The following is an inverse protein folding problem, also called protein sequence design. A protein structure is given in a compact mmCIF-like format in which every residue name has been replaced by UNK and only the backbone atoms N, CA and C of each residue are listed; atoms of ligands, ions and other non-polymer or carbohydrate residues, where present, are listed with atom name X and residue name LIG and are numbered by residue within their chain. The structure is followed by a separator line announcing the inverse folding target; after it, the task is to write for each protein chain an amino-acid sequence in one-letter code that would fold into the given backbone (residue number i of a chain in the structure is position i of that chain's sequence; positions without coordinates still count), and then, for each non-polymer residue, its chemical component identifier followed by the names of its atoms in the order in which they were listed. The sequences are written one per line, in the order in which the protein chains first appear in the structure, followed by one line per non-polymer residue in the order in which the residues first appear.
data_IF_150819883773
#
_entry.id   IF_150819883773
#
_cell.length_a   1.000
_cell.length_b   1.000
_cell.length_c   1.000
_cell.angle_alpha   90.00
_cell.angle_beta   90.00
_cell.angle_gamma   90.00
#
_symmetry.space_group_name_H-M   'P 1'
#
loop_
_entity.id
_entity.type
_entity.pdbx_description
1 polymer ?
#
# COMPACT_ATOMS: atom_id res chain seq x y z
N UNK A 1 -28.47 -44.31 50.20
CA UNK A 1 -28.79 -42.97 49.51
C UNK A 1 -27.97 -43.38 48.24
N UNK A 2 -27.32 -44.08 47.96
CA UNK A 2 -26.30 -44.46 46.18
C UNK A 2 -27.41 -45.30 45.34
N UNK A 3 -28.86 -46.05 46.06
CA UNK A 3 -29.66 -46.29 44.73
C UNK A 3 -30.56 -45.47 44.45
N UNK A 4 -30.78 -44.16 45.49
CA UNK A 4 -32.12 -43.37 44.63
C UNK A 4 -30.67 -42.16 43.67
N UNK A 5 -29.81 -41.84 43.94
CA UNK A 5 -28.62 -41.60 42.84
C UNK A 5 -28.68 -42.01 41.50
N UNK A 6 -28.54 -43.12 41.57
CA UNK A 6 -28.02 -44.14 40.42
C UNK A 6 -30.23 -44.12 39.52
N UNK A 7 -31.17 -44.13 40.23
CA UNK A 7 -32.20 -44.16 39.72
C UNK A 7 -32.31 -42.93 39.02
N UNK A 8 -31.68 -41.44 39.47
CA UNK A 8 -31.78 -40.04 39.02
C UNK A 8 -30.99 -40.18 37.98
N UNK A 9 -29.79 -40.84 37.62
CA UNK A 9 -28.85 -40.71 36.49
C UNK A 9 -29.81 -41.17 35.47
N UNK A 10 -30.28 -42.47 35.13
CA UNK A 10 -30.81 -43.90 34.63
C UNK A 10 -32.24 -42.86 34.08
N UNK A 11 -32.73 -42.09 34.87
CA UNK A 11 -34.46 -41.12 34.60
C UNK A 11 -33.73 -40.00 33.62
N UNK A 12 -32.57 -39.19 34.09
CA UNK A 12 -31.71 -37.86 33.43
C UNK A 12 -31.06 -38.92 31.85
N UNK A 13 -31.22 -40.13 31.45
CA UNK A 13 -30.21 -40.43 30.48
C UNK A 13 -31.46 -40.73 29.52
N UNK A 14 -32.45 -41.40 30.07
CA UNK A 14 -34.00 -41.97 29.10
C UNK A 14 -34.43 -40.49 28.57
N UNK A 15 -34.44 -39.51 29.38
CA UNK A 15 -34.81 -38.04 28.95
C UNK A 15 -33.94 -37.04 27.55
N UNK A 16 -32.61 -37.53 27.79
CA UNK A 16 -31.73 -37.20 26.69
C UNK A 16 -31.65 -38.05 25.20
N UNK A 17 -31.77 -39.10 25.92
CA UNK A 17 -31.73 -39.76 24.38
C UNK A 17 -33.19 -39.58 23.15
N UNK A 18 -34.08 -39.17 23.16
CA UNK A 18 -34.80 -39.22 21.79
C UNK A 18 -35.18 -37.33 20.68
N UNK A 19 -33.94 -37.12 20.92
CA UNK A 19 -33.82 -35.72 20.01
C UNK A 19 -33.03 -36.12 18.95
N UNK A 20 -32.19 -37.41 18.62
CA UNK A 20 -31.63 -37.92 17.38
C UNK A 20 -32.28 -38.45 16.57
N UNK A 21 -33.21 -37.75 15.94
CA UNK A 21 -33.67 -38.35 14.40
C UNK A 21 -32.37 -37.98 13.56
N UNK A 22 -31.96 -38.46 13.29
CA UNK A 22 -31.10 -38.53 11.94
C UNK A 22 -31.98 -38.11 10.76
N UNK A 23 -32.32 -37.42 10.11
CA UNK A 23 -32.89 -37.52 9.00
C UNK A 23 -31.89 -38.27 7.83
N UNK A 24 -32.46 -39.72 7.58
CA UNK A 24 -31.90 -40.71 6.33
C UNK A 24 -31.74 -39.19 5.43
N UNK A 25 -30.58 -38.95 4.35
CA UNK A 25 -30.96 -38.16 3.20
C UNK A 25 -31.88 -39.17 2.31
N UNK A 26 -32.85 -38.19 1.63
CA UNK A 26 -33.66 -39.36 0.45
C UNK A 26 -32.45 -39.71 -0.64
N UNK A 27 -31.45 -40.57 -0.50
CA UNK A 27 -30.37 -41.16 -1.37
C UNK A 27 -31.49 -41.44 -2.74
N UNK A 28 -32.04 -40.58 -3.82
CA UNK A 28 -32.57 -40.26 -4.66
C UNK A 28 -32.02 -41.37 -6.16
N UNK A 29 -32.51 -42.93 -6.21
CA UNK A 29 -32.25 -43.98 -7.04
C UNK A 29 -32.29 -43.74 -8.31
N UNK A 30 -30.61 -43.29 -9.00
CA UNK A 30 -30.64 -43.21 -10.66
C UNK A 30 -30.52 -44.57 -10.98
N UNK A 31 -31.52 -45.50 -11.74
CA UNK A 31 -31.98 -46.44 -12.47
C UNK A 31 -31.00 -46.62 -14.11
N UNK A 32 -30.18 -47.57 -13.62
CA UNK A 32 -29.33 -48.23 -14.89
C UNK A 32 -30.04 -48.99 -15.87
N UNK A 33 -30.61 -49.01 -17.02
CA UNK A 33 -30.81 -50.30 -17.90
C UNK A 33 -29.93 -51.56 -18.63
N UNK A 34 -29.95 -51.98 -18.62
CA UNK A 34 -28.86 -53.36 -19.46
C UNK A 34 -29.23 -52.97 -20.52
N UNK A 35 -28.47 -53.28 -21.56
CA UNK A 35 -28.36 -53.32 -22.80
C UNK A 35 -29.23 -54.77 -23.01
N UNK A 36 -30.34 -53.81 -24.25
CA UNK A 36 -31.90 -54.88 -24.63
C UNK A 36 -32.83 -54.83 -23.69
N UNK A 37 -32.79 -54.26 -22.57
CA UNK A 37 -33.86 -53.61 -21.43
C UNK A 37 -34.77 -52.79 -22.00
N UNK A 38 -36.34 -52.46 -22.13
CA UNK A 38 -36.96 -51.80 -23.01
C UNK A 38 -37.21 -50.46 -22.02
N UNK A 39 -36.79 -49.62 -22.04
CA UNK A 39 -37.05 -48.41 -20.94
C UNK A 39 -38.52 -48.00 -21.41
N UNK A 40 -39.41 -47.68 -20.06
CA UNK A 40 -40.34 -47.16 -20.29
C UNK A 40 -40.85 -45.81 -21.15
N UNK A 41 -39.48 -45.48 -21.32
CA UNK A 41 -39.27 -43.27 -21.93
C UNK A 41 -37.68 -43.84 -22.44
N UNK A 42 -37.49 -43.17 -23.54
CA UNK A 42 -36.05 -42.84 -24.32
C UNK A 42 -35.05 -41.76 -23.12
N UNK A 43 -34.33 -42.58 -22.45
CA UNK A 43 -33.17 -41.51 -21.36
C UNK A 43 -33.00 -42.54 -20.35
N UNK A 44 -32.39 -41.60 -19.37
CA UNK A 44 -32.06 -41.82 -17.93
C UNK A 44 -33.30 -41.99 -16.54
N UNK A 45 -33.39 -42.92 -16.37
CA UNK A 45 -34.29 -42.89 -15.46
C UNK A 45 -33.85 -42.37 -13.82
N UNK A 46 -34.40 -41.11 -13.35
CA UNK A 46 -34.06 -40.15 -13.07
C UNK A 46 -35.27 -40.49 -11.54
N UNK A 47 -35.12 -40.80 -10.12
CA UNK A 47 -36.02 -40.56 -9.16
C UNK A 47 -36.31 -39.03 -9.56
N UNK A 48 -37.49 -38.38 -8.77
CA UNK A 48 -37.78 -37.44 -8.93
C UNK A 48 -36.95 -36.18 -7.83
N UNK A 49 -36.53 -37.36 -6.81
CA UNK A 49 -35.53 -36.88 -5.67
C UNK A 49 -34.45 -36.69 -6.56
N UNK A 50 -33.53 -37.60 -7.04
CA UNK A 50 -32.47 -37.62 -7.71
C UNK A 50 -32.34 -36.32 -8.93
N UNK A 51 -33.60 -35.73 -9.52
CA UNK A 51 -33.70 -34.83 -10.45
C UNK A 51 -33.28 -33.62 -10.21
N UNK A 52 -34.32 -33.50 -9.29
CA UNK A 52 -34.20 -32.13 -8.23
C UNK A 52 -32.69 -31.86 -7.45
N UNK A 53 -32.60 -32.78 -6.96
CA UNK A 53 -30.76 -33.09 -6.39
C UNK A 53 -30.16 -32.46 -7.61
N UNK A 54 -29.55 -33.09 -8.80
CA UNK A 54 -28.99 -32.77 -9.91
C UNK A 54 -29.30 -31.14 -10.50
N UNK A 55 -30.28 -30.83 -10.52
CA UNK A 55 -30.72 -29.39 -10.87
C UNK A 55 -30.14 -28.42 -9.89
N UNK A 56 -30.36 -29.02 -8.39
CA UNK A 56 -30.13 -27.84 -6.97
C UNK A 56 -28.45 -27.63 -7.35
N UNK A 57 -27.78 -28.65 -7.36
CA UNK A 57 -26.25 -29.37 -7.91
C UNK A 57 -25.83 -28.37 -8.44
N UNK A 58 -26.12 -28.64 -9.73
CA UNK A 58 -26.06 -27.43 -11.19
C UNK A 58 -25.86 -25.74 -10.65
N UNK A 59 -26.93 -25.53 -10.21
CA UNK A 59 -27.09 -24.06 -9.72
C UNK A 59 -26.39 -24.04 -8.61
N UNK A 60 -26.14 -24.45 -7.29
CA UNK A 60 -25.12 -24.46 -6.72
C UNK A 60 -23.39 -24.04 -6.79
N UNK A 61 -23.19 -25.12 -8.15
CA UNK A 61 -21.81 -25.23 -8.62
C UNK A 61 -22.05 -24.11 -9.78
N UNK A 62 -22.64 -23.96 -10.53
CA UNK A 62 -22.65 -22.22 -11.34
C UNK A 62 -22.33 -21.12 -10.57
N UNK A 63 -23.15 -21.22 -9.06
CA UNK A 63 -23.17 -20.16 -8.13
C UNK A 63 -21.56 -20.00 -7.43
N UNK A 64 -21.28 -20.77 -7.10
CA UNK A 64 -20.09 -21.36 -6.37
C UNK A 64 -19.07 -20.49 -7.32
N UNK A 65 -18.86 -21.01 -8.39
CA UNK A 65 -17.68 -20.92 -9.33
C UNK A 65 -17.93 -19.38 -9.75
N UNK A 66 -19.24 -18.36 -10.19
CA UNK A 66 -19.17 -17.63 -10.27
C UNK A 66 -19.06 -16.77 -9.11
N UNK A 67 -19.07 -16.71 -7.42
CA UNK A 67 -18.56 -16.13 -6.70
C UNK A 67 -17.28 -16.26 -6.51
N UNK A 68 -16.52 -17.69 -6.71
CA UNK A 68 -14.87 -17.59 -6.76
C UNK A 68 -14.48 -16.61 -7.83
N UNK A 69 -14.93 -16.74 -9.02
CA UNK A 69 -14.62 -16.18 -10.12
C UNK A 69 -14.40 -14.60 -10.04
N UNK A 70 -15.71 -14.09 -9.57
CA UNK A 70 -15.64 -12.67 -8.34
C UNK A 70 -14.77 -12.49 -7.41
N UNK A 71 -14.68 -13.22 -6.48
CA UNK A 71 -13.87 -13.07 -5.41
C UNK A 71 -11.89 -12.47 -5.77
N UNK A 72 -11.50 -13.50 -7.02
CA UNK A 72 -10.54 -13.72 -7.40
C UNK A 72 -10.46 -12.63 -8.10
N UNK A 73 -11.26 -12.03 -9.03
CA UNK A 73 -11.21 -10.80 -9.82
C UNK A 73 -10.49 -9.37 -9.19
N UNK A 74 -11.81 -9.32 -8.02
CA UNK A 74 -12.43 -8.34 -6.93
C UNK A 74 -10.78 -8.01 -6.18
N UNK A 75 -10.09 -9.21 -5.78
CA UNK A 75 -8.73 -9.24 -5.10
C UNK A 75 -7.61 -8.89 -5.91
N UNK A 76 -7.70 -9.41 -7.43
CA UNK A 76 -6.62 -9.13 -8.12
C UNK A 76 -6.61 -7.43 -9.09
N UNK A 77 -8.03 -7.07 -8.96
CA UNK A 77 -7.84 -5.81 -9.16
C UNK A 77 -7.77 -4.72 -7.54
N UNK A 78 -7.78 -5.02 -6.52
CA UNK A 78 -7.62 -4.40 -5.14
C UNK A 78 -6.07 -4.43 -5.09
N UNK A 79 -5.13 -5.14 -5.42
CA UNK A 79 -3.79 -5.69 -5.22
C UNK A 79 -3.39 -4.85 -6.70
N UNK A 80 -3.66 -4.65 -7.81
CA UNK A 80 -3.16 -3.94 -8.49
C UNK A 80 -3.50 -2.18 -8.48
N UNK A 81 -4.82 -1.97 -7.90
CA UNK A 81 -4.72 -0.50 -7.17
C UNK A 81 -4.23 -0.30 -6.20
N UNK A 82 -3.79 -1.06 -5.66
CA UNK A 82 -3.09 -0.52 -4.20
C UNK A 82 -1.08 -0.46 -4.63
N UNK A 83 -1.16 -1.20 -5.77
CA UNK A 83 0.53 -1.17 -6.13
C UNK A 83 0.54 0.09 -7.02
N UNK A 84 -0.98 0.35 -7.55
CA UNK A 84 -0.75 1.87 -8.15
C UNK A 84 -0.52 2.83 -7.61
N UNK A 85 -1.71 2.86 -6.49
CA UNK A 85 -1.75 4.12 -5.10
C UNK A 85 -0.26 4.27 -4.71
N UNK A 86 0.34 2.99 -4.20
CA UNK A 86 1.76 2.85 -3.69
C UNK A 86 3.20 3.76 -4.34
N UNK A 87 2.74 3.36 -5.91
CA UNK A 87 3.84 3.72 -6.62
C UNK A 87 3.38 5.90 -7.05
N UNK A 88 2.07 5.91 -7.22
CA UNK A 88 2.23 7.35 -7.32
C UNK A 88 2.09 8.15 -5.90
N UNK A 89 2.08 7.40 -4.54
CA UNK A 89 2.45 8.19 -3.58
C UNK A 89 3.96 8.10 -3.23
N UNK A 90 4.65 7.50 -3.80
CA UNK A 90 6.23 7.40 -3.60
C UNK A 90 7.03 8.28 -4.45
N UNK A 91 6.02 8.96 -6.36
CA UNK A 91 6.42 9.56 -7.35
C UNK A 91 5.99 10.49 -6.41
N UNK A 92 4.85 11.32 -5.46
CA UNK A 92 5.20 12.70 -5.11
C UNK A 92 5.42 12.65 -4.32
N UNK A 93 5.65 12.36 -3.40
CA UNK A 93 6.92 11.79 -2.21
C UNK A 93 8.30 12.52 -2.27
N UNK A 94 8.77 11.68 -3.47
CA UNK A 94 10.02 12.26 -4.25
C UNK A 94 9.71 13.34 -4.90
N UNK A 95 8.82 13.91 -5.49
CA UNK A 95 8.40 15.29 -6.28
C UNK A 95 8.64 16.26 -5.13
N UNK A 96 8.05 15.88 -4.26
CA UNK A 96 7.93 16.95 -3.07
C UNK A 96 9.20 17.37 -2.13
N UNK A 97 10.10 15.92 -2.07
CA UNK A 97 11.37 16.38 -1.48
C UNK A 97 12.21 17.23 -2.71
N UNK A 98 12.43 16.30 -4.11
CA UNK A 98 12.81 17.47 -4.94
C UNK A 98 12.44 19.22 -4.84
N UNK A 99 11.33 19.41 -5.10
CA UNK A 99 10.82 20.63 -4.30
C UNK A 99 11.41 21.39 -3.77
N UNK A 100 11.18 20.65 -2.18
CA UNK A 100 11.78 21.46 -1.16
C UNK A 100 13.38 21.23 -0.66
N UNK A 101 14.10 20.40 -1.58
CA UNK A 101 15.45 20.57 -1.69
C UNK A 101 16.05 21.78 -2.45
N UNK A 102 15.52 21.78 -4.22
CA UNK A 102 15.35 23.30 -4.40
C UNK A 102 15.20 24.40 -3.84
N UNK A 103 13.97 24.63 -3.26
CA UNK A 103 14.07 25.49 -2.72
C UNK A 103 14.63 26.00 -1.44
N UNK A 104 15.29 25.20 -0.31
CA UNK A 104 16.15 25.28 0.24
C UNK A 104 17.41 25.36 0.07
N UNK A 105 17.66 25.18 -1.13
CA UNK A 105 19.34 25.27 -1.97
C UNK A 105 18.64 26.63 -2.50
N UNK A 106 17.95 27.42 -3.10
CA UNK A 106 17.92 28.65 -3.88
C UNK A 106 17.74 29.59 -2.24
N UNK A 107 17.27 29.20 -1.41
CA UNK A 107 17.39 30.13 -0.07
C UNK A 107 18.90 29.94 -0.08
N UNK A 108 19.48 29.48 0.65
CA UNK A 108 21.07 29.01 1.11
C UNK A 108 21.68 29.70 0.16
N UNK A 109 21.71 29.93 -1.41
CA UNK A 109 22.20 30.93 -2.47
C UNK A 109 21.75 31.95 -1.89
N UNK A 110 20.64 32.49 -1.89
CA UNK A 110 19.98 34.02 -1.70
C UNK A 110 20.64 34.33 -0.16
N UNK A 111 20.56 33.53 0.95
CA UNK A 111 21.76 34.23 1.94
C UNK A 111 22.73 34.08 2.22
N UNK A 112 23.77 33.35 0.88
CA UNK A 112 25.33 33.70 0.43
C UNK A 112 25.25 34.85 -0.12
N UNK A 113 24.55 35.08 -0.56
CA UNK A 113 24.46 36.21 -1.82
C UNK A 113 24.71 37.81 -1.04
N UNK A 114 23.30 37.63 -0.60
CA UNK A 114 22.91 38.35 0.72
C UNK A 114 24.27 38.98 1.76
N UNK A 115 24.86 37.62 2.37
CA UNK A 115 25.88 37.96 3.53
C UNK A 115 27.29 38.67 2.24
N UNK A 116 27.37 37.80 1.28
CA UNK A 116 28.34 38.45 0.50
C UNK A 116 28.25 39.95 0.36
N UNK A 117 26.95 40.63 -0.49
CA UNK A 117 26.74 42.25 -1.08
C UNK A 117 26.55 42.86 0.68
N UNK A 118 26.27 42.47 1.88
CA UNK A 118 26.53 42.80 3.06
C UNK A 118 28.14 43.21 3.16
N UNK A 119 28.74 41.99 3.31
CA UNK A 119 30.10 42.07 3.33
C UNK A 119 30.89 43.17 2.62
N UNK A 120 30.57 42.93 0.94
CA UNK A 120 30.62 44.20 0.24
C UNK A 120 30.39 45.49 0.16
N UNK A 121 28.66 45.49 0.67
CA UNK A 121 28.17 46.38 1.44
C UNK A 121 29.19 47.43 2.75
N UNK A 122 29.42 46.89 3.31
CA UNK A 122 30.15 47.18 4.51
C UNK A 122 31.52 47.54 4.30
N UNK A 123 31.72 47.62 3.35
CA UNK A 123 33.60 47.36 2.36
C UNK A 123 34.39 48.70 2.51
N UNK A 124 34.62 49.36 3.34
CA UNK A 124 35.74 50.26 3.98
C UNK A 124 36.58 49.69 3.00
N UNK A 125 36.93 48.88 2.22
CA UNK A 125 38.57 49.03 1.60
C UNK A 125 38.33 49.84 0.05
N UNK A 126 37.25 50.30 -0.49
CA UNK A 126 37.31 51.36 -1.78
C UNK A 126 38.18 52.51 -0.62
N UNK A 127 37.40 52.53 0.31
CA UNK A 127 38.40 53.53 0.89
C UNK A 127 40.04 53.43 1.47
N UNK A 128 40.25 52.39 2.03
CA UNK A 128 41.04 52.69 2.75
C UNK A 128 42.24 51.58 1.44
N UNK A 129 41.53 51.52 0.50
CA UNK A 129 42.81 51.43 -0.95
C UNK A 129 42.95 52.05 -1.33
N UNK A 130 42.29 53.74 -1.26
CA UNK A 130 42.22 55.21 -1.88
C UNK A 130 43.14 55.66 -1.06
N UNK A 131 42.95 55.70 0.36
CA UNK A 131 43.45 56.43 1.25
C UNK A 131 44.94 55.50 1.46
N UNK A 132 45.46 54.28 1.30
CA UNK A 132 46.45 53.85 0.75
C UNK A 132 47.23 54.15 -0.27
N UNK A 133 46.88 54.48 -1.20
CA UNK A 133 46.89 55.13 -2.39
C UNK A 133 48.35 56.46 -2.36
N UNK A 134 46.91 57.30 -1.64
CA UNK A 134 47.18 58.43 -1.60
C UNK A 134 48.62 58.96 -0.93
N UNK A 135 48.74 57.91 0.75
CA UNK A 135 49.59 57.89 1.59
C UNK A 135 50.53 57.17 0.69
N UNK A 136 50.99 56.26 -0.29
CA UNK A 136 51.72 55.84 -1.16
C UNK A 136 52.33 57.24 -1.83
N UNK A 137 51.37 57.53 -2.73
CA UNK A 137 52.07 58.87 -3.96
C UNK A 137 52.41 60.05 -2.42
N UNK A 138 52.05 60.87 -1.63
CA UNK A 138 52.69 61.12 -0.94
C UNK A 138 54.22 60.94 -0.46
N UNK A 139 53.80 59.74 0.07
CA UNK A 139 55.39 59.38 0.82
C UNK A 139 56.56 59.15 0.19
N UNK A 140 56.24 58.60 -1.51
CA UNK A 140 57.41 58.75 -2.60
C UNK A 140 57.89 59.96 -3.34
N UNK A 141 56.70 61.09 -2.92
CA UNK A 141 56.87 62.51 -3.51
C UNK A 141 58.20 62.92 -2.30
N UNK A 142 58.03 62.34 -0.88
CA UNK A 142 58.69 63.34 0.20
C UNK A 142 60.23 62.63 0.59
N UNK A 143 60.26 61.18 0.22
CA UNK A 143 61.11 60.71 0.06
C UNK A 143 62.29 60.64 -1.39
N UNK A 144 61.25 61.59 -2.90
CA UNK A 144 62.32 61.95 -3.42
C UNK A 144 63.06 63.27 -2.97
N UNK A 145 61.75 64.23 -2.89
CA UNK A 145 62.26 65.57 -2.19
C UNK A 145 63.93 65.67 -1.41
N UNK A 146 63.64 64.53 0.06
CA UNK A 146 64.46 64.51 0.82
C UNK A 146 65.96 63.77 0.38
N UNK A 147 65.73 63.07 -0.99
CA UNK A 147 66.77 62.53 -1.76
C UNK A 147 67.71 63.75 -2.52
N UNK A 148 66.69 64.32 -3.34
CA UNK A 148 67.02 65.27 -4.00
C UNK A 148 68.04 66.85 -2.93
N UNK A 149 67.48 67.20 -1.78
CA UNK A 149 68.23 67.84 -0.89
C UNK A 149 69.19 66.80 -0.45
N UNK A 150 69.34 66.20 -0.28
CA UNK A 150 70.94 65.42 0.24
C UNK A 150 71.91 65.06 -0.70
N UNK A 151 71.10 64.65 -1.76
CA UNK A 151 72.36 65.11 -3.07
C UNK A 151 72.76 66.48 -3.45
N UNK A 152 72.19 67.47 -3.21
CA UNK A 152 73.16 68.68 -3.11
C UNK A 152 74.14 69.24 -2.11
#
# INVERSE_FOLDING_TARGET
MFKKIIAVIVCAMMIVIPTSVSAEELQGKVMSLEYNEKAPYAGILLDPIAASKMIVDRKYISKEIELNLRKEFQKDLSDRTLSLNLVEAELQSLRDLHAKTIELKDNQIDQLQMALKDEVSDDHTEWWALGGVLIGIALSVAVFYASVEVAK
#
